data_IF_234775607134
#
_entry.id   IF_234775607134
#
_cell.length_a   1.000
_cell.length_b   1.000
_cell.length_c   1.000
_cell.angle_alpha   90.00
_cell.angle_beta   90.00
_cell.angle_gamma   90.00
#
_symmetry.space_group_name_H-M   'P 1'
#
loop_
_entity.id
_entity.type
_entity.pdbx_description
1 polymer ?
#
# COMPACT_ATOMS: atom_id res chain seq x y z
N UNK A 1 -14.57 -2.56 6.39
CA UNK A 1 -13.78 -3.03 5.61
C UNK A 1 -12.57 -2.48 5.22
N UNK A 2 -12.05 -3.14 3.91
CA UNK A 2 -10.90 -2.46 3.41
C UNK A 2 -10.95 -1.13 3.03
N UNK A 3 -12.58 -2.17 2.04
CA UNK A 3 -13.47 -1.05 1.39
C UNK A 3 -13.66 0.26 1.22
N UNK A 4 -14.29 0.32 2.82
CA UNK A 4 -14.84 1.38 3.67
C UNK A 4 -13.30 2.35 4.08
N UNK A 5 -12.54 1.79 4.23
CA UNK A 5 -11.23 2.33 4.91
C UNK A 5 -10.79 3.00 3.48
N UNK A 6 -10.29 2.47 3.12
CA UNK A 6 -10.15 3.26 1.01
C UNK A 6 -11.03 4.46 0.92
N UNK A 7 -12.14 4.77 1.30
CA UNK A 7 -13.04 4.88 0.78
C UNK A 7 -12.79 6.83 1.03
N UNK A 8 -12.69 6.32 2.68
CA UNK A 8 -12.44 7.27 3.19
C UNK A 8 -11.32 8.55 3.46
N UNK A 9 -9.75 6.99 2.98
CA UNK A 9 -8.77 7.72 3.11
C UNK A 9 -8.98 9.06 1.76
N UNK A 10 -9.95 8.32 0.60
CA UNK A 10 -9.67 9.17 -0.67
C UNK A 10 -10.05 10.54 -0.19
N UNK A 11 -11.29 9.87 0.15
CA UNK A 11 -12.91 11.48 0.60
C UNK A 11 -11.68 12.61 1.27
N UNK A 12 -10.90 12.03 2.18
CA UNK A 12 -10.06 12.79 3.16
C UNK A 12 -9.35 13.71 1.90
N UNK A 13 -8.60 12.88 1.35
CA UNK A 13 -7.18 13.16 0.69
C UNK A 13 -7.70 14.38 -0.29
N UNK A 14 -9.18 13.82 -0.39
CA UNK A 14 -9.51 15.09 -1.75
C UNK A 14 -9.58 16.46 -1.04
N UNK A 15 -10.39 15.99 0.58
CA UNK A 15 -10.53 17.82 1.34
C UNK A 15 -9.48 17.96 1.60
N UNK A 16 -8.59 17.42 1.71
CA UNK A 16 -7.01 17.97 1.89
C UNK A 16 -6.32 18.73 0.58
N UNK A 17 -6.57 18.11 -0.66
CA UNK A 17 -6.54 18.75 -1.70
C UNK A 17 -6.95 20.00 -1.95
N UNK A 18 -8.35 20.28 -1.66
CA UNK A 18 -9.41 21.18 -2.40
C UNK A 18 -9.25 22.58 -1.21
N UNK A 19 -8.47 22.27 0.71
CA UNK A 19 -8.52 23.51 1.29
C UNK A 19 -6.66 23.53 0.98
N UNK A 20 -5.92 22.90 0.41
CA UNK A 20 -4.42 23.52 -0.16
C UNK A 20 -4.44 24.22 -1.19
N UNK A 21 -5.56 23.96 -1.70
CA UNK A 21 -5.87 24.24 -3.26
C UNK A 21 -4.96 23.36 -4.31
N UNK A 22 -4.23 22.33 -4.16
CA UNK A 22 -3.41 21.91 -5.04
C UNK A 22 -4.39 21.63 -6.12
N UNK A 23 -3.26 22.18 -7.39
CA UNK A 23 -3.55 21.89 -8.84
C UNK A 23 -4.16 20.95 -9.32
N UNK A 24 -5.35 20.72 -10.44
CA UNK A 24 -5.79 19.35 -10.79
C UNK A 24 -5.08 18.05 -11.17
N UNK A 25 -4.17 18.49 -11.86
CA UNK A 25 -2.98 17.74 -12.23
C UNK A 25 -2.65 16.29 -11.15
N UNK A 26 -1.80 17.20 -9.69
CA UNK A 26 -1.50 16.79 -8.78
C UNK A 26 -2.77 16.14 -7.99
N UNK A 27 -3.78 17.00 -8.02
CA UNK A 27 -4.93 16.45 -7.31
C UNK A 27 -5.42 15.08 -8.07
N UNK A 28 -5.39 14.34 -9.04
CA UNK A 28 -5.82 13.46 -9.62
C UNK A 28 -4.43 12.29 -9.03
N UNK A 29 -3.41 12.71 -9.40
CA UNK A 29 -2.57 11.96 -8.99
C UNK A 29 -2.55 11.20 -7.42
N UNK A 30 -2.99 12.28 -6.47
CA UNK A 30 -3.17 12.03 -4.67
C UNK A 30 -4.44 11.14 -4.70
N UNK A 31 -5.69 11.41 -6.06
CA UNK A 31 -6.88 10.84 -5.67
C UNK A 31 -6.69 9.20 -6.17
N UNK A 32 -5.85 9.06 -7.62
CA UNK A 32 -5.46 7.45 -7.77
C UNK A 32 -4.84 6.81 -6.26
N UNK A 33 -3.46 8.19 -5.73
CA UNK A 33 -2.68 6.87 -4.57
C UNK A 33 -3.66 6.63 -3.98
N UNK A 34 -4.39 7.18 -3.58
CA UNK A 34 -5.63 7.73 -2.40
C UNK A 34 -5.86 6.12 -2.46
N UNK A 35 -6.65 5.39 -3.11
CA UNK A 35 -7.42 4.30 -3.96
C UNK A 35 -6.94 3.49 -3.76
N UNK A 36 -5.43 3.22 -4.03
CA UNK A 36 -4.42 2.02 -4.13
C UNK A 36 -3.42 2.05 -2.69
N UNK A 37 -3.11 2.89 -2.55
CA UNK A 37 -2.53 2.91 -1.00
C UNK A 37 -2.07 1.63 -0.16
N UNK A 38 -3.38 0.88 0.31
CA UNK A 38 -4.19 -0.07 0.80
C UNK A 38 -4.55 -1.13 0.63
N UNK A 39 -4.35 -1.61 -0.98
CA UNK A 39 -4.50 -2.67 -1.50
C UNK A 39 -3.51 -4.08 -1.37
N UNK A 40 -2.33 -3.57 -1.02
CA UNK A 40 -1.37 -4.28 -0.95
C UNK A 40 -2.09 -5.24 0.94
N UNK A 41 -2.85 -4.51 1.67
CA UNK A 41 -3.41 -5.00 2.94
C UNK A 41 -4.42 -6.41 2.16
N UNK A 42 -4.91 -6.64 1.22
CA UNK A 42 -5.35 -7.86 0.68
C UNK A 42 -4.79 -9.27 0.90
N UNK A 43 -2.79 -8.75 0.79
CA UNK A 43 -2.12 -10.26 1.22
C UNK A 43 -2.14 -11.07 2.13
N UNK A 44 -2.39 -12.45 1.58
CA UNK A 44 -2.72 -13.51 2.55
C UNK A 44 -1.69 -13.30 4.09
N UNK A 45 -0.63 -13.15 3.95
CA UNK A 45 0.38 -12.71 5.20
C UNK A 45 -0.27 -11.44 5.88
N UNK A 46 -1.09 -10.28 5.29
CA UNK A 46 -1.31 -9.19 6.12
C UNK A 46 -2.89 -10.15 6.65
N UNK A 47 -3.78 -10.68 5.91
CA UNK A 47 -5.33 -10.98 6.55
C UNK A 47 -4.73 -12.20 7.38
N UNK A 48 -4.08 -12.91 7.51
CA UNK A 48 -3.91 -13.45 8.58
C UNK A 48 -3.22 -12.96 9.75
N UNK A 49 -2.50 -12.05 9.72
CA UNK A 49 -1.96 -11.34 10.66
C UNK A 49 -3.00 -10.62 11.39
N UNK A 50 -4.43 -10.18 11.00
CA UNK A 50 -5.34 -9.32 11.38
C UNK A 50 -6.17 -10.59 11.86
N UNK A 51 -6.23 -11.94 11.00
CA UNK A 51 -7.42 -12.68 11.80
C UNK A 51 -7.16 -14.01 12.82
N UNK A 52 -5.70 -13.91 12.70
CA UNK A 52 -4.58 -14.98 13.84
C UNK A 52 -5.72 -14.87 15.29
N UNK A 53 -5.58 -15.71 16.25
CA UNK A 53 -5.88 -15.66 17.51
C UNK A 53 -5.04 -14.79 18.08
N UNK A 54 -5.06 -13.57 18.66
CA UNK A 54 -4.42 -12.95 20.08
C UNK A 54 -5.51 -13.85 20.98
N UNK A 55 -5.62 -13.88 21.76
CA UNK A 55 -6.37 -14.78 22.79
C UNK A 55 -7.59 -14.02 22.86
N UNK A 56 -8.43 -13.98 21.99
CA UNK A 56 -9.71 -13.36 22.45
C UNK A 56 -10.78 -14.22 21.39
N UNK A 57 -11.93 -14.56 22.17
CA UNK A 57 -13.35 -14.09 22.04
C UNK A 57 -14.25 -14.50 20.39
N UNK A 58 -14.70 -15.32 20.80
CA UNK A 58 -15.73 -15.84 19.07
C UNK A 58 -16.43 -14.55 18.57
N UNK A 59 -16.68 -13.59 19.38
CA UNK A 59 -17.65 -12.00 18.87
C UNK A 59 -16.84 -11.33 17.99
N UNK A 60 -15.93 -11.75 17.24
CA UNK A 60 -14.93 -11.08 16.49
C UNK A 60 -14.28 -11.94 14.59
N UNK A 61 -15.27 -13.20 14.42
CA UNK A 61 -14.71 -13.71 13.86
C UNK A 61 -15.57 -12.74 12.56
N UNK A 62 -15.16 -12.72 11.30
CA UNK A 62 -15.59 -11.79 10.56
C UNK A 62 -17.39 -11.79 9.81
N UNK A 63 -17.67 -11.22 9.76
CA UNK A 63 -19.32 -11.45 9.22
C UNK A 63 -19.37 -12.19 8.31
N UNK A 64 -18.65 -12.20 7.27
CA UNK A 64 -18.51 -13.48 6.38
C UNK A 64 -17.64 -13.44 5.92
N UNK A 65 -17.02 -14.99 4.94
CA UNK A 65 -15.38 -15.22 4.86
C UNK A 65 -14.43 -14.48 3.61
N UNK A 66 -15.57 -13.14 3.22
CA UNK A 66 -15.25 -12.67 1.84
C UNK A 66 -14.44 -11.23 2.47
N UNK A 67 -14.85 -11.04 3.97
CA UNK A 67 -14.90 -9.48 3.92
C UNK A 67 -13.03 -9.23 4.07
N UNK A 68 -12.32 -8.35 3.87
CA UNK A 68 -10.75 -8.09 3.57
C UNK A 68 -10.79 -6.76 4.69
N UNK A 69 -10.22 -6.95 5.50
CA UNK A 69 -9.69 -6.18 6.71
C UNK A 69 -8.95 -5.13 6.57
N UNK A 70 -8.86 -3.75 6.74
CA UNK A 70 -8.34 -2.46 7.04
C UNK A 70 -7.29 -2.77 8.27
N UNK A 71 -7.86 -3.20 9.13
CA UNK A 71 -6.74 -2.99 10.65
C UNK A 71 -7.48 -3.93 11.40
N UNK A 72 -7.31 -4.70 12.54
CA UNK A 72 -8.05 -5.54 13.55
C UNK A 72 -7.84 -4.64 14.71
N UNK A 73 -9.17 -5.30 15.81
CA UNK A 73 -9.39 -4.48 16.66
C UNK A 73 -8.82 -4.68 17.92
N UNK A 74 -7.67 -5.78 17.70
CA UNK A 74 -7.28 -6.98 18.96
C UNK A 74 -5.82 -6.90 18.81
N UNK A 75 -5.05 -7.66 19.72
CA UNK A 75 -3.80 -8.05 19.73
C UNK A 75 -3.71 -8.68 18.15
N UNK A 76 -2.89 -7.84 17.62
CA UNK A 76 -2.45 -8.30 16.36
C UNK A 76 -1.57 -9.58 16.42
N UNK A 77 -1.82 -10.97 15.63
CA UNK A 77 -1.20 -11.78 15.53
C UNK A 77 0.48 -11.93 15.09
N UNK A 78 1.24 -12.59 15.27
CA UNK A 78 2.44 -12.67 14.73
C UNK A 78 2.17 -12.75 13.18
N UNK A 79 2.64 -11.78 12.20
CA UNK A 79 2.90 -11.88 11.31
C UNK A 79 3.74 -12.98 10.98
N UNK A 80 3.60 -14.04 10.06
CA UNK A 80 4.25 -15.24 9.52
C UNK A 80 5.82 -14.60 8.81
N UNK A 81 5.50 -13.95 7.82
CA UNK A 81 6.68 -13.51 7.82
C UNK A 81 6.78 -11.62 8.42
N UNK A 82 8.03 -11.76 9.04
CA UNK A 82 8.57 -10.38 9.75
C UNK A 82 9.14 -9.51 8.65
N UNK A 83 8.70 -8.23 8.70
CA UNK A 83 8.67 -7.09 8.45
C UNK A 83 7.82 -7.12 7.37
N UNK A 84 6.69 -8.15 7.34
CA UNK A 84 5.52 -7.49 6.08
C UNK A 84 5.03 -6.34 5.92
N UNK A 85 5.02 -5.20 4.85
CA UNK A 85 4.97 -3.85 4.32
C UNK A 85 3.73 -4.23 2.95
N UNK A 86 2.45 -4.00 3.83
CA UNK A 86 1.57 -4.01 2.56
C UNK A 86 1.62 -2.59 1.45
N UNK A 87 2.17 -1.69 1.50
CA UNK A 87 2.69 -0.76 0.67
C UNK A 87 3.64 -0.64 -0.23
N UNK A 88 4.67 -1.44 -0.30
CA UNK A 88 5.23 -2.76 -1.19
C UNK A 88 4.32 -3.43 -2.04
N UNK A 89 3.30 -3.98 -1.35
CA UNK A 89 2.48 -4.88 -2.29
C UNK A 89 1.88 -4.15 -3.02
N UNK A 90 1.01 -3.00 -2.39
CA UNK A 90 0.14 -2.26 -3.39
C UNK A 90 0.90 -1.33 -4.12
N UNK A 91 2.26 -1.24 -4.20
CA UNK A 91 3.45 -0.62 -5.35
C UNK A 91 3.35 -1.33 -6.32
N UNK A 92 3.79 -2.63 -6.13
CA UNK A 92 4.05 -3.43 -7.10
C UNK A 92 2.15 -3.79 -7.98
N UNK A 93 1.45 -3.63 -7.19
CA UNK A 93 0.17 -4.54 -7.57
C UNK A 93 -0.43 -3.05 -8.83
N UNK A 94 0.12 -2.03 -8.15
CA UNK A 94 -0.09 -0.72 -9.21
C UNK A 94 0.64 -0.72 -10.45
N UNK A 95 1.67 -1.01 -10.07
CA UNK A 95 2.63 -1.11 -11.39
C UNK A 95 2.35 -2.43 -12.41
N UNK A 96 2.21 -2.90 -11.71
CA UNK A 96 1.50 -4.78 -12.60
C UNK A 96 0.35 -4.25 -14.10
N UNK A 97 -0.51 -3.49 -13.22
CA UNK A 97 -1.34 -2.76 -13.72
C UNK A 97 -1.80 -1.92 -14.74
N UNK A 98 -0.53 -0.53 -14.59
CA UNK A 98 -0.63 0.56 -15.11
C UNK A 98 0.70 0.95 -16.25
N UNK A 99 0.59 1.80 -16.68
CA UNK A 99 1.70 1.93 -17.55
C UNK A 99 1.20 4.02 -17.69
N UNK A 100 2.80 4.65 -18.30
CA UNK A 100 2.06 5.54 -18.63
C UNK A 100 3.42 7.04 -17.82
N UNK A 101 3.37 8.16 -18.07
CA UNK A 101 4.23 9.41 -17.24
C UNK A 101 4.05 9.30 -16.11
N UNK A 102 2.84 9.18 -15.22
CA UNK A 102 3.03 9.09 -13.96
C UNK A 102 2.67 8.22 -13.26
N UNK A 103 2.84 7.22 -13.80
CA UNK A 103 3.33 5.90 -12.96
C UNK A 103 4.35 5.68 -11.65
N UNK A 104 5.38 6.14 -12.20
CA UNK A 104 6.44 6.37 -10.98
C UNK A 104 5.81 7.24 -9.78
N UNK A 105 5.59 8.69 -10.09
CA UNK A 105 4.97 9.44 -8.88
C UNK A 105 3.96 8.69 -8.09
N UNK A 106 2.92 7.61 -9.30
CA UNK A 106 1.96 7.45 -8.07
C UNK A 106 2.47 5.89 -7.57
N UNK A 107 3.25 5.41 -7.97
CA UNK A 107 3.82 3.83 -7.43
C UNK A 107 4.41 4.88 -6.18
N UNK A 108 5.42 5.93 -6.06
CA UNK A 108 6.12 6.38 -5.19
C UNK A 108 5.19 6.65 -4.15
N UNK A 109 4.18 7.56 -4.47
CA UNK A 109 3.22 7.91 -3.32
C UNK A 109 2.57 7.19 -2.32
N UNK A 110 2.69 5.80 -3.38
CA UNK A 110 1.51 4.69 -2.68
C UNK A 110 2.38 3.71 -2.18
N UNK A 111 4.07 3.45 -2.58
CA UNK A 111 5.15 2.97 -0.92
C UNK A 111 5.53 3.64 -0.25
N UNK A 112 5.78 4.88 -0.44
CA UNK A 112 6.30 5.79 0.42
C UNK A 112 5.25 6.41 1.59
N UNK A 113 3.75 6.02 1.85
CA UNK A 113 2.55 6.65 2.39
C UNK A 113 2.93 6.44 3.91
N UNK A 114 3.77 5.16 4.50
CA UNK A 114 4.22 4.86 5.93
C UNK A 114 6.08 5.66 6.08
N UNK A 115 5.92 6.21 5.05
CA UNK A 115 7.36 6.16 4.87
C UNK A 115 8.83 5.71 5.28
N UNK A 116 8.03 4.24 4.44
CA UNK A 116 9.62 2.94 5.16
C UNK A 116 9.90 2.39 3.23
N UNK A 117 9.23 2.56 2.44
CA UNK A 117 9.73 2.30 0.84
C UNK A 117 9.34 3.75 0.31
N UNK A 118 10.94 4.37 0.47
CA UNK A 118 11.31 5.51 -0.54
C UNK A 118 12.16 5.21 -2.07
N UNK A 119 13.80 5.12 -1.52
CA UNK A 119 14.68 4.74 -2.98
C UNK A 119 14.70 3.55 -2.67
N UNK A 120 14.79 2.77 -1.95
CA UNK A 120 15.28 0.90 -1.77
C UNK A 120 14.41 0.65 -1.57
N UNK A 121 14.17 -1.21 -2.37
CA UNK A 121 13.36 -2.33 -1.91
C UNK A 121 14.50 -3.40 -1.21
N UNK A 122 14.57 -3.80 -0.36
CA UNK A 122 15.87 -4.64 0.23
C UNK A 122 15.24 -5.51 1.27
N UNK A 123 15.54 -6.52 1.38
CA UNK A 123 15.60 -7.36 2.53
C UNK A 123 15.95 -6.84 3.27
N UNK A 124 16.09 -7.08 4.96
CA UNK A 124 16.17 -6.62 6.55
C UNK A 124 16.72 -7.91 7.04
N UNK A 125 17.62 -7.67 8.18
CA UNK A 125 18.00 -8.55 8.85
C UNK A 125 16.64 -9.59 9.44
N UNK A 126 17.19 -11.35 9.08
CA UNK A 126 16.04 -11.56 10.06
C UNK A 126 14.67 -12.30 9.15
N UNK A 127 15.03 -11.31 7.80
CA UNK A 127 13.65 -11.93 6.88
C UNK A 127 14.19 -13.22 6.24
N UNK A 128 12.52 -14.05 5.98
CA UNK A 128 13.24 -15.51 5.42
C UNK A 128 12.80 -15.78 4.23
N UNK A 129 14.19 -16.05 3.87
CA UNK A 129 14.18 -16.52 2.22
C UNK A 129 12.75 -17.24 1.49
N UNK A 130 12.24 -16.94 0.42
CA UNK A 130 11.30 -18.06 -0.08
C UNK A 130 12.31 -19.21 -0.32
N UNK A 131 11.34 -20.49 0.13
CA UNK A 131 11.50 -21.67 0.20
C UNK A 131 10.91 -22.35 -1.86
N UNK A 132 10.11 -21.30 -2.25
CA UNK A 132 9.42 -21.61 -3.70
C UNK A 132 10.40 -20.97 -4.58
N UNK A 133 10.97 -21.94 -5.57
CA UNK A 133 11.89 -21.38 -6.87
C UNK A 133 11.55 -20.74 -7.74
N UNK A 134 9.98 -20.63 -7.70
CA UNK A 134 9.82 -19.41 -8.59
C UNK A 134 9.45 -17.79 -8.20
N UNK A 135 10.10 -17.80 -7.17
CA UNK A 135 9.76 -16.69 -6.32
C UNK A 135 11.57 -15.76 -6.18
N UNK A 136 12.20 -17.01 -7.72
CA UNK A 136 14.00 -16.53 -8.18
C UNK A 136 14.62 -16.03 -7.13
N UNK A 137 14.65 -16.38 -5.67
CA UNK A 137 15.14 -15.60 -4.41
C UNK A 137 14.81 -13.84 -4.16
N UNK A 138 14.17 -13.80 -4.87
CA UNK A 138 13.24 -12.29 -4.41
C UNK A 138 12.50 -11.93 -3.56
N UNK A 139 12.93 -11.44 -2.09
CA UNK A 139 12.01 -11.09 -1.23
C UNK A 139 12.29 -9.94 -0.53
N UNK A 140 12.01 -9.25 -0.53
CA UNK A 140 11.85 -7.89 0.56
C UNK A 140 10.78 -7.08 0.98
N UNK A 141 10.74 -6.85 3.16
CA UNK A 141 9.55 -6.60 3.79
C UNK A 141 8.53 -7.56 3.35
N UNK A 142 8.88 -8.51 3.88
CA UNK A 142 7.93 -9.58 3.70
C UNK A 142 7.12 -10.18 2.47
N UNK A 143 7.37 -9.28 1.58
CA UNK A 143 6.59 -9.77 0.08
C UNK A 143 8.08 -10.33 -0.63
N UNK A 144 7.29 -11.25 -1.32
CA UNK A 144 8.20 -12.56 -2.06
C UNK A 144 7.60 -12.66 -3.60
N UNK A 145 8.18 -12.56 -4.11
CA UNK A 145 8.08 -12.77 -5.95
C UNK A 145 7.21 -13.39 -6.16
N UNK A 146 6.47 -13.30 -6.60
CA UNK A 146 5.28 -14.59 -7.39
C UNK A 146 3.99 -14.40 -6.10
N UNK A 147 4.23 -13.44 -5.26
CA UNK A 147 2.78 -13.67 -4.25
C UNK A 147 1.90 -13.17 -4.86
N UNK A 148 0.61 -13.33 -4.73
CA UNK A 148 -0.79 -12.97 -5.35
C UNK A 148 -1.57 -12.30 -4.57
N UNK A 149 -2.40 -10.84 -4.70
CA UNK A 149 -3.08 -10.22 -3.87
C UNK A 149 -4.52 -10.61 -4.82
N UNK A 150 -5.61 -11.36 -4.16
CA UNK A 150 -7.12 -11.85 -4.78
C UNK A 150 -7.51 -10.05 -5.02
N UNK A 151 -8.62 -10.76 -6.25
CA UNK A 151 -9.50 -10.05 -7.23
C UNK A 151 -10.04 -8.65 -5.97
N UNK A 152 -10.55 -7.93 -6.14
CA UNK A 152 -11.45 -6.70 -5.28
C UNK A 152 -12.04 -5.57 -5.61
N UNK A 153 -12.65 -4.97 -5.64
CA UNK A 153 -13.48 -3.85 -5.99
C UNK A 153 -12.65 -2.59 -5.28
N UNK A 154 -12.45 -1.62 -5.96
CA UNK A 154 -11.89 -0.14 -5.41
C UNK A 154 -13.13 0.77 -5.20
N UNK A 155 -13.41 1.99 -3.91
CA UNK A 155 -14.38 2.85 -4.31
C UNK A 155 -14.99 3.70 -5.30
N UNK A 156 -13.71 3.70 -6.24
CA UNK A 156 -13.41 4.59 -7.35
C UNK A 156 -14.19 3.86 -8.27
N UNK A 157 -14.41 2.68 -8.17
CA UNK A 157 -15.09 1.57 -9.46
C UNK A 157 -14.01 0.67 -10.05
N UNK A 158 -12.94 0.76 -9.09
CA UNK A 158 -12.02 0.11 -10.50
C UNK A 158 -12.55 -0.98 -9.83
N UNK A 159 -11.94 -2.35 -10.74
CA UNK A 159 -12.07 -3.64 -10.21
C UNK A 159 -10.55 -3.90 -10.60
N UNK A 160 -9.98 -4.15 -9.37
CA UNK A 160 -8.66 -5.24 -9.33
C UNK A 160 -9.02 -6.76 -9.48
N UNK A 161 -8.38 -7.21 -10.75
CA UNK A 161 -8.48 -8.80 -10.98
C UNK A 161 -7.07 -9.32 -9.77
N UNK A 162 -7.32 -10.61 -9.76
CA UNK A 162 -6.01 -11.42 -9.23
C UNK A 162 -5.06 -10.84 -9.38
N UNK A 163 -3.71 -10.41 -8.93
CA UNK A 163 -2.46 -9.87 -9.34
C UNK A 163 -1.45 -10.23 -9.10
N UNK A 164 -0.70 -11.01 -9.28
CA UNK A 164 0.46 -11.73 -9.46
C UNK A 164 1.79 -10.48 -9.38
N UNK A 165 2.15 -10.28 -7.81
CA UNK A 165 3.47 -8.92 -7.34
C UNK A 165 4.44 -9.26 -7.95
N UNK A 166 5.36 -9.07 -8.79
CA UNK A 166 6.34 -8.60 -9.54
C UNK A 166 7.52 -8.16 -8.77
N UNK A 167 8.26 -8.29 -8.12
CA UNK A 167 9.51 -7.72 -7.32
C UNK A 167 10.65 -8.11 -7.70
N UNK A 168 11.31 -8.04 -9.27
CA UNK A 168 12.14 -7.42 -10.26
C UNK A 168 12.63 -6.33 -10.42
N UNK A 169 11.85 -6.10 -10.01
CA UNK A 169 12.18 -3.97 -9.63
C UNK A 169 12.86 -3.67 -8.77
N UNK A 170 13.42 -4.66 -7.18
CA UNK A 170 14.31 -4.20 -6.62
C UNK A 170 15.85 -4.58 -7.35
N UNK A 171 16.07 -5.24 -8.23
CA UNK A 171 17.00 -5.46 -9.46
C UNK A 171 17.79 -4.25 -9.29
N UNK A 172 19.09 -3.97 -9.40
CA UNK A 172 20.03 -2.83 -9.98
C UNK A 172 19.64 -2.90 -11.78
N UNK A 173 19.29 -1.71 -12.08
CA UNK A 173 19.54 -1.26 -13.45
C UNK A 173 18.44 -0.78 -14.31
N UNK A 174 18.49 -0.69 -15.16
CA UNK A 174 17.40 0.05 -16.16
C UNK A 174 15.81 -0.73 -15.50
N UNK A 175 14.77 0.27 -15.75
CA UNK A 175 13.59 -0.47 -15.19
C UNK A 175 13.42 -0.30 -13.75
N UNK A 176 15.05 -0.35 -12.63
CA UNK A 176 14.94 -0.76 -11.40
C UNK A 176 13.61 0.19 -10.53
N UNK A 177 13.92 0.03 -9.10
CA UNK A 177 12.69 1.04 -8.35
C UNK A 177 14.05 2.47 -7.97
N UNK A 178 14.61 1.90 -7.84
CA UNK A 178 16.01 2.67 -7.57
C UNK A 178 16.42 3.87 -8.31
N UNK A 179 16.11 3.69 -10.00
CA UNK A 179 16.38 4.36 -10.94
C UNK A 179 14.92 5.38 -10.94
N UNK A 180 13.83 4.30 -11.20
CA UNK A 180 12.71 5.10 -11.00
C UNK A 180 12.17 6.34 -10.35
N UNK A 181 12.69 5.98 -8.46
CA UNK A 181 12.77 6.83 -7.69
C UNK A 181 14.04 7.81 -7.94
N UNK A 182 15.13 7.52 -8.16
CA UNK A 182 16.18 8.73 -8.61
C UNK A 182 15.60 9.46 -9.32
N UNK A 183 14.81 9.03 -10.25
CA UNK A 183 14.25 9.81 -11.89
C UNK A 183 13.59 11.12 -11.11
N UNK A 184 12.65 10.67 -10.09
CA UNK A 184 11.45 11.73 -9.33
C UNK A 184 12.43 12.25 -8.71
N UNK A 185 13.20 12.27 -7.89
CA UNK A 185 13.89 13.08 -6.79
C UNK A 185 14.58 13.97 -7.56
N UNK A 186 15.18 13.52 -8.79
CA UNK A 186 16.18 14.55 -9.85
C UNK A 186 15.70 15.26 -10.67
N UNK A 187 14.41 14.86 -10.98
CA UNK A 187 13.26 15.80 -11.60
C UNK A 187 12.79 16.86 -11.13
N UNK A 188 13.37 18.60 -12.16
CA UNK A 188 12.83 19.89 -11.73
C UNK A 188 11.72 20.00 -11.26
N UNK A 189 11.21 19.55 -11.65
CA UNK A 189 9.89 19.74 -11.67
C UNK A 189 8.65 18.72 -10.74
N UNK A 190 9.61 17.82 -9.96
CA UNK A 190 9.60 17.12 -8.83
C UNK A 190 10.18 17.07 -7.60
N UNK A 191 11.20 16.98 -7.48
CA UNK A 191 12.44 16.81 -6.71
C UNK A 191 12.04 16.42 -5.21
N UNK A 192 12.75 16.62 -4.32
CA UNK A 192 12.26 16.15 -2.88
C UNK A 192 11.12 16.79 -2.28
N UNK A 193 11.12 17.91 -2.50
CA UNK A 193 10.18 18.78 -1.60
C UNK A 193 8.55 18.25 -2.02
N UNK A 194 8.65 18.64 -3.59
CA UNK A 194 7.31 18.05 -3.73
C UNK A 194 7.32 16.65 -3.29
N UNK A 195 7.84 16.03 -3.74
CA UNK A 195 7.38 14.41 -3.29
C UNK A 195 6.99 14.41 -1.67
N UNK A 196 7.91 14.70 -0.77
CA UNK A 196 7.87 14.90 0.46
C UNK A 196 6.75 15.42 1.15
N UNK A 197 6.34 16.84 0.42
CA UNK A 197 4.83 17.42 0.57
C UNK A 197 3.24 16.31 0.69
N UNK A 198 3.75 15.76 -1.06
CA UNK A 198 2.36 15.12 -1.68
C UNK A 198 2.43 13.57 -0.91
N UNK A 199 3.85 13.02 -0.42
CA UNK A 199 3.80 12.00 0.83
C UNK A 199 2.44 12.64 2.04
N UNK A 200 3.27 13.69 2.52
CA UNK A 200 2.35 14.29 3.51
C UNK A 200 0.91 14.59 3.25
N UNK A 201 0.28 15.01 2.15
CA UNK A 201 -1.04 15.09 1.57
C UNK A 201 -1.39 14.00 2.16
N UNK A 202 -1.06 13.01 0.99
CA UNK A 202 -2.04 11.15 1.12
C UNK A 202 -1.86 10.64 2.87
N UNK A 203 -0.93 10.84 3.40
CA UNK A 203 -0.57 10.57 4.97
C UNK A 203 -1.81 11.42 6.03
N UNK A 204 -1.57 12.51 5.21
CA UNK A 204 -2.56 13.26 6.42
C UNK A 204 -4.13 12.85 6.15
N UNK A 205 -4.34 12.20 4.66
CA UNK A 205 -5.72 11.77 4.46
C UNK A 205 -6.17 10.54 4.81
N UNK A 206 -5.28 9.39 5.12
CA UNK A 206 -4.94 8.35 5.73
C UNK A 206 -5.22 8.52 7.42
N UNK A 207 -4.13 9.57 7.90
CA UNK A 207 -4.47 9.75 9.69
C UNK A 207 -5.72 10.17 9.74
N UNK A 208 -6.58 11.15 9.25
CA UNK A 208 -7.82 11.93 9.65
C UNK A 208 -8.87 10.32 9.21
N UNK A 209 -8.58 9.73 8.12
CA UNK A 209 -9.79 8.59 8.05
C UNK A 209 -9.73 7.17 9.42
N UNK A 210 -8.28 7.12 9.68
CA UNK A 210 -8.29 6.14 10.76
C UNK A 210 -8.54 6.94 12.07
N UNK A 211 -8.39 8.41 12.46
CA UNK A 211 -8.98 8.89 13.72
C UNK A 211 -10.46 8.71 13.20
N UNK A 212 -11.09 8.91 12.39
CA UNK A 212 -12.61 8.63 12.35
C UNK A 212 -13.34 7.83 12.74
N UNK A 213 -12.46 6.62 12.16
CA UNK A 213 -13.10 5.56 12.28
C UNK A 213 -13.19 5.04 14.09
N UNK A 214 -11.96 5.32 14.90
CA UNK A 214 -11.47 4.88 16.37
C UNK A 214 -13.01 5.63 16.97
N UNK A 215 -13.36 7.19 16.83
CA UNK A 215 -14.09 7.47 17.11
C UNK A 215 -15.81 7.27 16.86
N UNK A 216 -15.85 6.47 15.87
CA UNK A 216 -17.32 5.43 15.49
C UNK A 216 -16.79 4.54 15.74
N UNK A 217 -15.70 3.57 16.36
CA UNK A 217 -15.88 2.44 17.06
C UNK A 217 -16.35 2.51 18.73
N UNK A 218 -15.85 3.97 19.00
CA UNK A 218 -15.94 3.60 20.65
C UNK A 218 -17.54 4.26 21.08
N UNK A 219 -17.95 4.24 20.36
CA UNK A 219 -19.79 5.12 20.72
C UNK A 219 -20.68 3.61 20.39
#
# INVERSE_FOLDING_TARGET
SLFEHVRDVAEDTRVVVEALRIGPEWAQRLDVAANWHDVGKAHEVFQRMMTAPGEADERYRPPNDHTIWAKSNHTIGRAQRRHFRHELASALAFLQRYTGPDINLIAYLIAAHHGKVRLSIRSLPGEQEPTRPECEGLFARGVWHGDTLPEMDLPDGTKVPETTLDLRLMRLGVGSWLERTLGLRDDPDIGPFRLAWYESVLRLGDHRASARERKGANK
#
